data_IF_324550785746
#
_entry.id   IF_324550785746
#
_cell.length_a   1.000
_cell.length_b   1.000
_cell.length_c   1.000
_cell.angle_alpha   90.00
_cell.angle_beta   90.00
_cell.angle_gamma   90.00
#
_symmetry.space_group_name_H-M   'P 1'
#
loop_
_entity.id
_entity.type
_entity.pdbx_description
1 polymer ?
#
# COMPACT_ATOMS: atom_id res chain seq x y z
N UNK A 1 7.61 1.30 10.69
CA UNK A 1 8.09 2.20 12.23
C UNK A 1 7.96 3.33 11.44
N UNK A 2 7.45 3.97 11.97
CA UNK A 2 7.64 5.83 11.55
C UNK A 2 8.27 7.16 12.15
N UNK A 3 8.61 8.16 11.63
CA UNK A 3 9.72 9.13 12.43
C UNK A 3 9.61 9.87 13.64
N UNK A 4 8.00 9.37 13.94
CA UNK A 4 7.42 9.61 15.40
C UNK A 4 7.85 8.55 16.58
N UNK A 5 8.61 7.44 16.74
CA UNK A 5 8.85 6.26 16.66
C UNK A 5 8.01 5.53 17.27
N UNK A 6 6.96 5.14 16.36
CA UNK A 6 5.72 4.24 16.42
C UNK A 6 5.82 2.98 15.40
N UNK A 7 5.96 1.79 16.18
CA UNK A 7 5.49 0.55 15.22
C UNK A 7 4.59 0.05 15.15
N UNK A 8 3.82 0.53 13.41
CA UNK A 8 2.98 0.21 12.92
C UNK A 8 2.87 -1.10 12.58
N UNK A 9 1.54 -2.06 13.04
CA UNK A 9 2.03 -3.32 12.27
C UNK A 9 0.64 -3.81 11.74
N UNK A 10 0.76 -5.27 10.90
CA UNK A 10 -0.76 -5.11 10.21
C UNK A 10 -1.01 -6.76 10.37
N UNK A 11 -1.90 -7.23 11.55
CA UNK A 11 -2.52 -8.57 11.59
C UNK A 11 -3.54 -8.52 10.14
N UNK A 12 -3.05 -9.31 9.44
CA UNK A 12 -3.92 -9.79 8.23
C UNK A 12 -4.97 -10.63 8.44
N UNK A 13 -5.14 -11.35 9.82
CA UNK A 13 -6.17 -12.25 9.90
C UNK A 13 -5.99 -13.96 9.53
N UNK A 14 -5.11 -14.09 8.17
CA UNK A 14 -5.14 -15.33 7.52
C UNK A 14 -4.09 -16.36 7.98
N UNK A 15 -4.80 -17.40 8.23
CA UNK A 15 -4.08 -18.41 8.83
C UNK A 15 -4.24 -19.64 7.58
N UNK A 16 -3.33 -20.25 7.02
CA UNK A 16 -3.45 -21.14 5.80
C UNK A 16 -4.15 -20.80 4.57
N UNK A 17 -4.60 -19.76 4.09
CA UNK A 17 -5.09 -19.78 3.02
C UNK A 17 -6.47 -19.44 3.82
N UNK A 18 -7.02 -19.23 4.97
CA UNK A 18 -8.15 -18.46 5.55
C UNK A 18 -8.24 -17.54 6.61
N UNK A 19 -8.86 -16.44 5.99
CA UNK A 19 -9.11 -15.94 7.18
C UNK A 19 -10.21 -16.40 8.40
N UNK A 20 -9.59 -16.11 9.77
CA UNK A 20 -9.79 -16.63 10.44
C UNK A 20 -10.14 -15.41 11.84
N UNK A 21 -9.89 -14.31 11.86
CA UNK A 21 -10.31 -13.25 12.50
C UNK A 21 -9.99 -11.92 11.70
N UNK A 22 -11.10 -10.78 11.79
CA UNK A 22 -10.74 -9.36 10.70
C UNK A 22 -9.45 -8.97 10.71
N UNK A 23 -8.87 -8.67 9.74
CA UNK A 23 -7.65 -7.96 9.65
C UNK A 23 -7.52 -6.51 10.50
N UNK A 24 -6.38 -6.25 11.07
CA UNK A 24 -6.60 -5.30 12.46
C UNK A 24 -5.19 -4.55 11.79
N UNK A 25 -4.87 -3.36 11.89
CA UNK A 25 -4.06 -2.14 12.18
C UNK A 25 -3.97 -1.90 13.60
N UNK A 26 -2.42 -1.97 13.82
CA UNK A 26 -1.99 -1.50 15.16
C UNK A 26 -0.75 -0.96 15.01
N UNK A 27 -0.66 0.03 16.14
CA UNK A 27 0.18 0.66 16.64
C UNK A 27 0.68 0.91 17.88
N UNK A 28 2.28 0.87 17.77
CA UNK A 28 2.86 0.70 19.30
C UNK A 28 3.70 1.78 19.45
N UNK A 29 3.75 2.46 20.83
CA UNK A 29 4.79 2.95 20.84
C UNK A 29 6.17 2.31 21.66
N UNK A 30 7.06 2.77 20.27
CA UNK A 30 8.62 2.16 21.10
C UNK A 30 8.95 2.40 22.18
N UNK A 31 9.10 3.83 22.57
CA UNK A 31 9.75 4.33 24.03
C UNK A 31 8.94 3.67 25.29
N UNK A 32 7.14 3.53 24.87
CA UNK A 32 6.60 3.39 26.50
C UNK A 32 6.32 1.54 26.06
N UNK A 33 6.77 0.94 24.65
CA UNK A 33 5.93 -0.46 24.74
C UNK A 33 4.60 -0.32 24.68
N UNK A 34 3.38 0.43 24.85
CA UNK A 34 2.14 0.47 24.66
C UNK A 34 1.02 0.57 23.41
N UNK A 35 0.46 0.21 23.53
CA UNK A 35 -0.31 0.38 22.18
C UNK A 35 -1.33 1.79 22.08
N UNK A 36 -0.80 2.11 21.14
CA UNK A 36 -1.65 3.32 20.71
C UNK A 36 -2.97 3.08 20.17
N UNK A 37 -2.39 2.62 18.77
CA UNK A 37 -4.50 1.97 18.11
C UNK A 37 -4.21 0.82 18.29
N UNK A 38 -5.73 0.67 18.08
CA UNK A 38 -6.53 -1.10 17.20
C UNK A 38 -7.43 -1.09 16.65
N UNK A 39 -6.91 -0.72 15.45
CA UNK A 39 -8.43 -0.60 14.24
C UNK A 39 -8.84 -1.79 13.23
N UNK A 40 -9.94 -2.75 14.02
CA UNK A 40 -10.33 -3.13 12.86
C UNK A 40 -10.69 -3.13 11.66
N UNK A 41 -10.08 -3.74 10.74
CA UNK A 41 -10.61 -2.81 9.25
C UNK A 41 -12.02 -3.60 9.15
N UNK A 42 -13.51 -2.95 8.18
CA UNK A 42 -14.44 -3.23 9.00
C UNK A 42 -14.80 -4.26 7.47
N UNK A 43 -15.58 -5.03 7.68
CA UNK A 43 -15.91 -6.65 6.82
C UNK A 43 -16.24 -6.01 5.32
N UNK A 44 -17.40 -4.91 5.11
CA UNK A 44 -17.63 -4.48 4.24
C UNK A 44 -16.61 -3.80 3.38
N UNK A 45 -15.20 -3.56 3.69
CA UNK A 45 -13.89 -3.23 2.84
C UNK A 45 -13.06 -4.57 2.57
N UNK A 46 -13.36 -5.40 2.95
CA UNK A 46 -12.66 -6.70 2.20
C UNK A 46 -13.63 -8.15 1.65
N UNK A 47 -12.62 -8.72 1.27
CA UNK A 47 -13.33 -9.88 0.29
C UNK A 47 -12.88 -11.25 1.23
N UNK A 48 -13.71 -12.07 0.62
CA UNK A 48 -12.72 -13.70 1.65
C UNK A 48 -11.56 -13.94 0.39
N UNK A 49 -10.98 -13.65 -0.61
CA UNK A 49 -9.90 -13.24 -0.86
C UNK A 49 -9.04 -12.35 -0.46
N UNK A 50 -9.55 -12.04 0.41
CA UNK A 50 -7.87 -10.52 0.69
C UNK A 50 -6.97 -11.21 1.35
N UNK A 51 -6.23 -10.61 1.23
CA UNK A 51 -5.03 -10.77 1.27
C UNK A 51 -3.86 -9.18 1.80
N UNK A 52 -4.28 -8.82 3.11
CA UNK A 52 -3.54 -7.45 3.45
C UNK A 52 -2.09 -7.61 3.54
N UNK A 53 -1.39 -6.95 2.34
CA UNK A 53 0.21 -6.70 3.07
C UNK A 53 0.44 -5.46 2.91
N UNK A 54 2.00 -5.01 3.46
CA UNK A 54 2.91 -3.83 3.04
C UNK A 54 2.39 -2.23 3.30
N UNK A 55 2.12 -2.37 4.75
CA UNK A 55 1.36 -1.37 5.38
C UNK A 55 2.30 -0.13 4.91
N UNK A 56 1.75 0.97 4.80
CA UNK A 56 2.67 1.97 4.41
C UNK A 56 2.07 3.30 5.31
N UNK A 57 2.86 4.25 6.08
CA UNK A 57 2.54 6.02 7.26
C UNK A 57 2.99 6.48 6.33
N UNK A 58 1.73 7.56 6.35
CA UNK A 58 2.37 8.71 5.81
C UNK A 58 2.19 9.65 7.30
N UNK A 59 3.14 10.38 7.68
CA UNK A 59 3.13 11.25 8.59
C UNK A 59 3.50 12.78 8.03
N UNK A 60 2.78 13.48 8.29
CA UNK A 60 2.98 15.00 7.61
C UNK A 60 3.77 16.00 8.45
N UNK A 61 3.37 16.16 10.22
CA UNK A 61 3.48 16.79 10.88
C UNK A 61 4.33 16.29 11.89
N UNK A 62 5.37 17.26 13.03
CA UNK A 62 6.02 16.88 13.70
C UNK A 62 5.49 16.48 15.27
N UNK A 63 3.90 16.84 15.15
CA UNK A 63 3.39 16.18 16.60
C UNK A 63 2.59 14.77 15.87
N UNK A 64 2.74 13.93 14.97
CA UNK A 64 2.38 13.30 14.42
C UNK A 64 0.56 12.51 14.04
N UNK A 65 -0.10 14.18 14.33
CA UNK A 65 -1.60 14.21 14.53
C UNK A 65 -1.81 14.05 13.09
N UNK A 66 -1.43 14.33 11.94
CA UNK A 66 -1.61 14.06 10.66
C UNK A 66 -1.05 13.12 9.75
N UNK A 67 -1.80 11.72 10.02
CA UNK A 67 -1.07 10.12 10.37
C UNK A 67 -2.13 10.08 8.88
N UNK A 68 -1.77 9.21 7.51
CA UNK A 68 -2.29 8.15 7.60
C UNK A 68 -1.86 6.88 7.52
N UNK A 69 -2.56 5.99 6.86
CA UNK A 69 -1.98 4.28 6.25
C UNK A 69 -2.28 3.59 5.75
N UNK A 70 -1.51 3.30 4.70
CA UNK A 70 -2.26 2.53 3.39
C UNK A 70 -1.95 1.28 3.50
N UNK A 71 -2.70 0.49 3.38
CA UNK A 71 -2.11 -0.61 3.32
C UNK A 71 -2.89 -1.36 1.56
N UNK A 72 -2.00 -2.18 0.75
CA UNK A 72 -2.56 -3.55 -0.21
C UNK A 72 -2.97 -4.17 0.18
N UNK A 73 -4.39 -4.31 -0.72
CA UNK A 73 -4.90 -5.97 -0.88
C UNK A 73 -4.17 -6.61 -2.17
N UNK A 74 -3.47 -6.99 -1.97
CA UNK A 74 -2.60 -7.94 -2.55
C UNK A 74 -3.99 -8.87 -3.75
N UNK A 75 -4.27 -9.45 -3.43
CA UNK A 75 -5.50 -10.63 -3.98
C UNK A 75 -7.27 -10.01 -4.18
N UNK A 76 -7.11 -8.81 -3.88
CA UNK A 76 -8.53 -8.05 -3.67
C UNK A 76 -8.34 -7.08 -4.35
N UNK A 77 -7.17 -6.71 -4.97
CA UNK A 77 -6.90 -5.56 -6.12
C UNK A 77 -7.15 -3.93 -5.36
N UNK A 78 -6.96 -3.80 -4.04
CA UNK A 78 -7.15 -2.93 -3.60
C UNK A 78 -6.49 -1.76 -2.08
N UNK A 79 -6.85 -0.53 -2.14
CA UNK A 79 -5.77 0.03 -1.07
C UNK A 79 -6.72 0.21 -0.05
N UNK A 80 -6.53 -0.19 1.24
CA UNK A 80 -7.29 0.59 2.08
C UNK A 80 -6.44 1.71 2.86
N UNK A 81 -7.20 2.58 2.79
CA UNK A 81 -6.80 4.11 3.44
C UNK A 81 -7.43 3.90 5.03
N UNK A 82 -6.45 4.37 5.90
CA UNK A 82 -6.81 3.80 7.26
C UNK A 82 -6.24 5.69 8.04
N UNK A 83 -7.62 6.45 8.68
CA UNK A 83 -7.04 7.89 9.30
C UNK A 83 -7.31 7.30 10.74
N UNK A 84 -6.06 6.98 11.65
CA UNK A 84 -6.13 6.66 13.04
C UNK A 84 -6.88 7.83 14.40
N UNK A 85 -6.33 9.03 13.43
CA UNK A 85 -7.24 10.13 14.04
C UNK A 85 -8.58 9.94 14.48
N UNK A 86 -9.67 10.20 13.52
CA UNK A 86 -10.91 9.39 12.93
C UNK A 86 -11.62 8.55 13.39
N UNK A 87 -10.37 7.31 13.12
CA UNK A 87 -10.78 5.85 13.66
C UNK A 87 -11.96 5.11 12.56
N UNK A 88 -11.49 5.69 11.14
CA UNK A 88 -12.08 5.20 10.11
C UNK A 88 -11.37 4.86 8.87
N UNK A 89 -11.29 4.22 8.24
CA UNK A 89 -10.82 3.84 6.64
C UNK A 89 -11.99 3.61 5.76
N UNK A 90 -11.67 3.46 4.63
CA UNK A 90 -12.10 3.26 3.34
C UNK A 90 -10.83 2.69 1.97
N UNK A 91 -11.75 1.96 1.32
CA UNK A 91 -11.88 1.22 0.19
C UNK A 91 -11.50 1.89 -1.08
N UNK A 92 -10.50 1.97 -1.59
CA UNK A 92 -10.04 2.08 -3.19
C UNK A 92 -9.62 0.92 -3.96
N UNK A 93 -10.18 1.11 -5.35
CA UNK A 93 -9.78 -0.04 -5.92
C UNK A 93 -9.86 1.05 -7.63
N UNK A 94 -9.08 0.30 -8.37
CA UNK A 94 -8.30 0.89 -9.73
C UNK A 94 -7.81 -0.73 -10.23
N UNK A 95 -8.13 -0.31 -11.73
CA UNK A 95 -7.43 -1.50 -12.62
C UNK A 95 -5.91 -1.62 -12.77
N UNK A 96 -5.67 -0.45 -12.24
CA UNK A 96 -3.57 -0.44 -12.36
C UNK A 96 -3.29 -1.08 -11.20
N UNK A 97 -4.03 -1.47 -10.34
CA UNK A 97 -3.73 -2.76 -9.02
C UNK A 97 -4.04 -4.24 -9.58
N UNK A 98 -4.16 -4.82 -10.55
CA UNK A 98 -4.21 -5.42 -10.89
C UNK A 98 -3.30 -6.27 -11.22
N UNK A 99 -3.40 -7.68 -11.40
CA UNK A 99 -2.10 -8.49 -12.44
C UNK A 99 -2.52 -8.39 -13.28
N UNK A 100 -1.02 -8.52 -13.93
CA UNK A 100 -1.36 -8.89 -15.41
C UNK A 100 -0.93 -10.24 -15.89
N UNK A 101 -1.99 -10.68 -16.32
CA UNK A 101 -1.87 -12.54 -16.60
C UNK A 101 -0.63 -12.61 -17.21
N UNK A 102 -0.09 -11.86 -18.28
CA UNK A 102 1.33 -11.98 -19.21
C UNK A 102 2.28 -12.37 -18.45
N UNK A 103 2.16 -11.90 -17.00
CA UNK A 103 3.06 -11.93 -15.93
C UNK A 103 3.42 -12.59 -14.54
N UNK A 104 2.03 -13.49 -14.68
CA UNK A 104 1.59 -14.49 -13.33
C UNK A 104 2.82 -15.48 -13.16
N UNK A 105 3.55 -16.02 -14.30
CA UNK A 105 4.49 -17.27 -14.23
C UNK A 105 6.03 -16.17 -13.78
N UNK A 106 6.15 -16.64 -12.45
CA UNK A 106 7.36 -16.90 -12.14
C UNK A 106 8.83 -18.03 -12.26
N UNK A 107 9.84 -18.19 -12.53
CA UNK A 107 10.99 -18.95 -12.36
C UNK A 107 11.71 -18.46 -11.79
N UNK A 108 12.05 -19.42 -10.69
CA UNK A 108 12.97 -19.09 -9.68
C UNK A 108 13.60 -20.24 -9.31
N UNK A 109 15.22 -20.35 -9.93
CA UNK A 109 16.07 -21.39 -10.04
C UNK A 109 15.46 -22.65 -10.37
N UNK A 110 14.58 -22.46 -11.41
CA UNK A 110 14.43 -23.65 -12.26
C UNK A 110 13.28 -24.24 -11.95
N UNK A 111 12.38 -24.04 -11.31
CA UNK A 111 11.07 -24.25 -10.14
C UNK A 111 10.49 -22.69 -10.59
N UNK A 112 9.02 -23.48 -11.73
CA UNK A 112 8.18 -22.65 -12.03
C UNK A 112 6.63 -22.84 -11.57
N UNK A 113 6.24 -21.19 -11.33
CA UNK A 113 4.85 -21.51 -10.36
C UNK A 113 4.01 -20.38 -10.94
N UNK A 114 2.73 -19.95 -10.76
CA UNK A 114 2.04 -19.41 -11.26
C UNK A 114 1.52 -18.70 -10.23
N UNK A 115 1.28 -17.00 -9.82
CA UNK A 115 1.22 -16.29 -8.84
C UNK A 115 0.42 -15.18 -9.35
N UNK A 116 -0.97 -14.65 -8.58
CA UNK A 116 -1.60 -13.61 -9.80
C UNK A 116 -1.79 -12.43 -8.80
N UNK A 117 -0.79 -12.49 -8.36
CA UNK A 117 -0.68 -11.12 -7.00
C UNK A 117 -0.54 -10.02 -7.71
N UNK A 118 -1.65 -8.87 -7.29
CA UNK A 118 -2.04 -7.17 -7.53
C UNK A 118 -1.41 -6.75 -7.13
N UNK A 119 -1.15 -5.53 -6.43
CA UNK A 119 -0.53 -4.52 -5.94
C UNK A 119 -0.34 -5.34 -4.89
N UNK A 120 1.02 -4.69 -4.58
CA UNK A 120 1.74 -5.46 -3.40
C UNK A 120 2.89 -4.83 -3.10
N UNK A 121 4.12 -3.74 -3.72
CA UNK A 121 4.90 -3.37 -3.58
C UNK A 121 4.09 -1.77 -3.58
N UNK A 122 4.42 -0.75 -2.31
CA UNK A 122 4.26 0.70 -2.20
C UNK A 122 5.23 1.01 -1.06
N UNK A 123 5.68 2.66 -1.79
CA UNK A 123 6.45 3.59 -0.98
C UNK A 123 6.10 4.92 -1.16
N UNK A 124 6.33 5.79 -0.58
CA UNK A 124 5.97 7.39 -0.40
C UNK A 124 6.97 8.04 -0.85
N UNK A 125 6.85 9.15 -2.14
CA UNK A 125 7.86 10.44 -2.02
C UNK A 125 8.40 10.76 -0.81
N UNK A 126 9.49 11.18 -1.03
CA UNK A 126 9.75 12.12 0.09
C UNK A 126 9.25 13.29 0.76
N UNK A 127 8.55 13.46 1.23
CA UNK A 127 7.56 14.68 2.07
C UNK A 127 8.52 15.74 2.00
N UNK A 128 7.57 16.82 1.86
CA UNK A 128 7.64 18.25 1.09
C UNK A 128 6.79 18.96 1.59
N UNK A 129 6.90 20.08 3.19
CA UNK A 129 5.59 20.72 3.55
C UNK A 129 5.40 21.78 2.32
N UNK A 130 4.27 21.56 2.36
CA UNK A 130 3.35 22.42 1.81
C UNK A 130 3.31 21.72 -0.12
N UNK A 131 3.60 20.92 -0.59
CA UNK A 131 3.67 19.88 -1.55
C UNK A 131 2.89 18.50 -0.86
N UNK A 132 2.29 18.14 -2.37
CA UNK A 132 1.65 16.67 -1.78
C UNK A 132 2.64 15.57 -2.05
N UNK A 133 2.15 14.50 -1.86
CA UNK A 133 2.90 13.14 -1.56
C UNK A 133 2.41 12.11 -2.71
N UNK A 134 3.19 11.77 -3.38
CA UNK A 134 2.90 10.40 -4.41
C UNK A 134 2.88 9.33 -2.87
N UNK A 135 2.25 8.51 -3.86
CA UNK A 135 1.92 6.94 -3.05
C UNK A 135 2.46 6.41 -4.57
N UNK A 136 3.30 5.59 -4.74
CA UNK A 136 3.96 4.86 -5.73
C UNK A 136 3.69 3.27 -5.13
N UNK A 137 3.17 2.38 -6.04
CA UNK A 137 2.76 1.48 -5.58
C UNK A 137 2.95 0.34 -7.06
N UNK A 138 3.10 -1.00 -7.05
CA UNK A 138 3.13 -1.89 -8.35
C UNK A 138 2.76 -3.05 -7.92
N UNK A 139 1.64 -3.77 -9.00
CA UNK A 139 1.20 -4.93 -8.73
C UNK A 139 2.15 -6.33 -9.11
N UNK A 140 2.46 -7.26 -8.00
CA UNK A 140 3.95 -8.39 -8.23
C UNK A 140 3.56 -8.52 -9.28
N UNK A 141 2.57 -9.27 -10.22
CA UNK A 141 2.66 -9.61 -11.29
C UNK A 141 2.56 -8.61 -12.86
N UNK A 142 3.15 -7.35 -12.65
CA UNK A 142 2.91 -7.07 -13.65
C UNK A 142 4.03 -5.79 -13.96
N UNK A 143 4.75 -5.46 -15.13
CA UNK A 143 5.40 -4.78 -15.16
C UNK A 143 5.81 -3.13 -15.40
N UNK A 144 3.96 -2.54 -14.91
CA UNK A 144 4.14 -1.21 -14.97
C UNK A 144 4.27 -1.04 -13.24
N UNK A 145 4.78 0.50 -13.08
CA UNK A 145 4.88 1.08 -11.91
C UNK A 145 3.92 2.51 -12.17
N UNK A 146 3.26 2.49 -10.97
CA UNK A 146 2.01 3.59 -10.94
C UNK A 146 1.97 4.41 -9.76
N UNK A 147 1.12 5.10 -9.59
CA UNK A 147 0.86 5.94 -8.90
C UNK A 147 -0.03 6.86 -8.91
N UNK A 148 -0.32 7.63 -7.35
CA UNK A 148 -1.54 8.46 -7.08
C UNK A 148 -1.24 9.56 -5.90
N UNK A 149 -1.85 10.41 -6.08
CA UNK A 149 -1.25 11.96 -5.06
C UNK A 149 -2.20 11.40 -3.79
N UNK A 150 -2.05 11.17 -3.22
CA UNK A 150 -2.28 10.75 -1.64
C UNK A 150 -3.01 12.05 -1.03
N UNK A 151 -3.50 13.15 -1.76
CA UNK A 151 -4.33 14.26 -1.25
C UNK A 151 -6.08 13.81 -1.87
N UNK A 152 -5.86 13.09 -3.09
CA UNK A 152 -6.78 12.35 -3.21
C UNK A 152 -7.46 10.69 -2.82
N UNK A 153 -6.32 10.16 -2.18
CA UNK A 153 -6.67 8.97 -1.63
C UNK A 153 -7.11 9.58 -0.13
N UNK A 154 -6.33 10.72 0.51
CA UNK A 154 -6.80 11.10 2.00
C UNK A 154 -8.50 11.51 1.56
N UNK A 155 -9.17 11.56 0.54
CA UNK A 155 -10.16 12.54 0.07
C UNK A 155 -11.59 10.86 0.36
N UNK A 156 -11.95 10.66 1.28
CA UNK A 156 -12.81 9.71 1.92
C UNK A 156 -13.99 10.04 1.14
N UNK A 157 -14.50 11.15 0.68
CA UNK A 157 -15.88 11.18 0.09
C UNK A 157 -16.10 10.88 -1.50
N UNK A 158 -14.70 11.00 -2.16
CA UNK A 158 -13.93 9.90 -3.41
C UNK A 158 -14.82 8.70 -3.59
N UNK A 159 -14.70 7.70 -2.07
CA UNK A 159 -14.72 6.45 -2.60
C UNK A 159 -15.95 5.48 -1.45
N UNK A 160 -16.80 6.29 -0.63
CA UNK A 160 -17.53 5.75 0.65
C UNK A 160 -18.41 5.26 -0.39
N UNK A 161 -19.21 5.90 -1.16
CA UNK A 161 -20.47 5.15 -2.26
C UNK A 161 -19.57 4.27 -3.27
N UNK A 162 -18.72 4.12 -3.79
CA UNK A 162 -18.15 3.02 -4.15
C UNK A 162 -16.49 3.12 -4.25
N UNK A 163 -15.93 2.00 -3.88
CA UNK A 163 -14.34 2.17 -4.06
C UNK A 163 -13.58 2.20 -5.50
N UNK A 164 -14.62 2.11 -6.52
CA UNK A 164 -13.77 2.38 -7.73
C UNK A 164 -14.44 3.53 -8.66
N UNK A 165 -14.67 5.00 -7.99
CA UNK A 165 -15.47 5.75 -8.21
C UNK A 165 -14.17 7.13 -9.12
N UNK A 166 -13.43 6.71 -8.61
CA UNK A 166 -12.63 7.63 -9.37
C UNK A 166 -11.14 7.06 -9.68
N UNK A 167 -11.29 6.76 -11.43
CA UNK A 167 -10.18 6.03 -12.15
C UNK A 167 -8.96 7.10 -12.57
N UNK A 168 -9.55 8.23 -12.41
CA UNK A 168 -8.98 9.03 -13.13
C UNK A 168 -7.65 9.78 -12.47
N UNK A 169 -7.77 9.39 -11.17
CA UNK A 169 -6.66 9.57 -10.41
C UNK A 169 -5.43 8.98 -10.33
N UNK A 170 -5.48 7.51 -10.59
CA UNK A 170 -4.56 6.57 -10.69
C UNK A 170 -3.50 6.62 -12.31
N UNK A 171 -2.03 6.78 -11.95
CA UNK A 171 -1.50 7.02 -13.17
C UNK A 171 -0.33 5.74 -13.03
N UNK A 172 -0.25 5.62 -14.58
CA UNK A 172 0.48 4.48 -14.92
C UNK A 172 2.12 5.41 -15.26
N UNK A 173 3.15 4.71 -14.58
CA UNK A 173 4.25 5.37 -15.08
C UNK A 173 5.02 4.65 -16.32
N UNK A 174 4.95 5.65 -17.48
CA UNK A 174 5.56 4.95 -18.52
C UNK A 174 7.34 5.19 -18.82
N UNK A 175 8.18 6.39 -18.00
CA UNK A 175 9.07 5.63 -18.00
C UNK A 175 9.27 4.49 -16.66
N UNK A 176 10.09 3.54 -16.91
CA UNK A 176 11.44 3.24 -16.87
C UNK A 176 11.98 1.92 -17.38
N UNK A 177 13.16 1.81 -18.47
CA UNK A 177 13.41 0.95 -19.08
C UNK A 177 14.50 0.71 -18.07
N UNK A 178 15.20 0.87 -17.01
CA UNK A 178 15.97 0.68 -15.97
C UNK A 178 15.42 0.38 -14.47
N UNK A 179 14.93 -0.81 -14.26
CA UNK A 179 14.58 -0.91 -12.76
C UNK A 179 15.34 -1.90 -12.42
N UNK A 180 16.26 -1.33 -11.17
CA UNK A 180 16.91 -2.97 -10.38
C UNK A 180 16.30 -2.95 -9.30
N UNK A 181 15.73 -4.19 -8.91
CA UNK A 181 16.05 -4.86 -7.64
C UNK A 181 17.03 -5.04 -6.67
N UNK A 182 16.95 -4.11 -5.81
CA UNK A 182 17.69 -4.55 -4.94
C UNK A 182 17.23 -4.65 -3.28
N UNK A 183 18.29 -5.12 -2.50
CA UNK A 183 17.45 -5.73 -1.28
C UNK A 183 18.54 -4.24 -0.26
N UNK A 184 17.23 -3.94 0.20
CA UNK A 184 17.18 -2.84 1.14
C UNK A 184 16.27 -3.31 2.73
N UNK A 185 17.27 -3.30 4.15
CA UNK A 185 17.03 -3.48 5.19
C UNK A 185 16.34 -4.84 5.13
N UNK A 186 16.43 -5.91 4.02
CA UNK A 186 15.89 -6.82 4.23
C UNK A 186 14.51 -7.69 3.80
N UNK A 187 14.12 -6.58 3.00
CA UNK A 187 13.33 -5.97 2.07
C UNK A 187 13.19 -5.83 0.68
N UNK A 188 12.61 -7.10 -0.09
CA UNK A 188 13.01 -6.66 -1.60
C UNK A 188 12.64 -5.59 -2.07
N UNK A 189 13.11 -4.69 -2.02
CA UNK A 189 12.64 -2.76 -2.79
C UNK A 189 12.69 -3.26 -4.34
N UNK A 190 11.61 -2.15 -5.21
CA UNK A 190 11.78 -2.17 -6.53
C UNK A 190 12.90 -0.04 -6.16
N UNK A 191 14.32 -0.42 -6.34
CA UNK A 191 15.06 1.01 -6.37
C UNK A 191 14.82 1.76 -7.15
N UNK A 192 14.17 2.79 -7.59
CA UNK A 192 15.09 3.76 -8.57
C UNK A 192 15.65 4.15 -8.68
N UNK A 193 16.50 3.98 -9.77
CA UNK A 193 18.22 4.90 -9.90
C UNK A 193 17.14 6.14 -10.82
N UNK A 194 17.16 7.32 -9.88
CA UNK A 194 16.79 8.52 -10.69
C UNK A 194 17.91 8.92 -12.03
N UNK A 195 17.26 8.61 -12.72
CA UNK A 195 18.04 9.40 -13.93
C UNK A 195 16.74 10.85 -14.16
N UNK A 196 17.00 11.90 -13.71
CA UNK A 196 16.38 13.00 -13.97
C UNK A 196 16.73 13.31 -15.30
N UNK A 197 15.56 13.39 -16.28
CA UNK A 197 16.18 13.55 -17.47
C UNK A 197 14.68 14.74 -18.06
N UNK A 198 14.96 15.87 -17.87
CA UNK A 198 13.45 17.13 -18.01
C UNK A 198 14.12 17.34 -19.36
N UNK A 199 13.24 17.79 -20.02
CA UNK A 199 13.55 18.75 -21.52
C UNK A 199 13.74 20.45 -20.98
#
# INVERSE_FOLDING_TARGET
>A
IDECGRLWLLDSGDRNNGQICPPQILAFDLETDTLLYRYEIPSSQYEYRSLFVTPIVDVRDEECNDTMVYVADALAFSIIVYNPTLGVSWRATDETMYADPNFGTYDIHGISFDLLDGILGMDLSPYKPGSDRILFYHAMSSITENFVYTSDLRNRTRFESNPQSSPEIFHVSFSIYNVQLRWVHGSLFRIWNHVYSYP
#
